data_IF_829778018723
#
_entry.id   IF_829778018723
#
_cell.length_a   1.000
_cell.length_b   1.000
_cell.length_c   1.000
_cell.angle_alpha   90.00
_cell.angle_beta   90.00
_cell.angle_gamma   90.00
#
_symmetry.space_group_name_H-M   'P 1'
#
loop_
_entity.id
_entity.type
_entity.pdbx_description
1 polymer ?
#
# COMPACT_ATOMS: atom_id res chain seq x y z
N UNK A 1 -18.67 7.36 35.98
CA UNK A 1 -16.94 7.30 35.69
C UNK A 1 -16.53 8.48 35.54
N UNK A 2 -15.37 8.57 36.22
CA UNK A 2 -14.38 9.83 35.77
C UNK A 2 -13.83 8.99 34.84
N UNK A 3 -14.01 10.09 33.70
CA UNK A 3 -13.59 9.76 32.69
C UNK A 3 -11.62 10.35 32.85
N UNK A 4 -10.80 9.30 32.31
CA UNK A 4 -9.29 9.57 32.28
C UNK A 4 -8.75 10.41 30.99
N UNK A 5 -8.40 11.71 31.40
CA UNK A 5 -8.16 12.86 30.71
C UNK A 5 -6.91 12.02 29.81
N UNK A 6 -7.01 11.73 28.45
CA UNK A 6 -5.84 11.39 27.54
C UNK A 6 -5.34 12.85 26.29
N UNK A 7 -4.39 12.43 26.55
CA UNK A 7 -3.59 13.40 25.34
C UNK A 7 -3.22 12.47 24.11
N UNK A 8 -2.88 13.22 22.62
CA UNK A 8 -1.95 12.72 21.53
C UNK A 8 -2.10 13.49 20.45
N UNK A 9 -0.87 13.24 19.60
CA UNK A 9 -1.14 14.12 18.10
C UNK A 9 -1.91 13.50 17.15
N UNK A 10 -2.30 14.56 16.48
CA UNK A 10 -2.62 14.54 14.68
C UNK A 10 -1.44 14.33 14.17
N UNK A 11 -0.85 12.98 13.49
CA UNK A 11 0.34 13.55 12.28
C UNK A 11 -0.07 12.23 11.66
N UNK A 12 -0.32 12.81 10.15
CA UNK A 12 -0.55 11.78 8.74
C UNK A 12 1.00 11.07 8.79
N UNK A 13 1.37 9.68 8.84
CA UNK A 13 2.47 9.32 8.76
C UNK A 13 3.43 9.84 7.66
N UNK A 14 2.24 10.24 6.61
CA UNK A 14 3.13 11.01 5.38
C UNK A 14 4.19 11.79 5.84
N UNK A 15 3.68 12.64 6.44
CA UNK A 15 4.55 13.63 7.03
C UNK A 15 6.10 13.60 8.00
N UNK A 16 6.10 12.06 8.19
CA UNK A 16 7.41 11.77 9.34
C UNK A 16 8.36 11.78 8.28
N UNK A 17 9.58 12.51 8.35
CA UNK A 17 10.72 12.41 7.95
C UNK A 17 11.25 11.24 7.32
N UNK A 18 11.65 11.04 5.40
CA UNK A 18 11.74 9.77 5.11
C UNK A 18 13.06 9.91 4.00
N UNK A 19 14.08 9.49 3.35
CA UNK A 19 15.02 9.55 2.92
C UNK A 19 14.53 9.00 1.35
N UNK A 20 13.08 8.69 1.29
CA UNK A 20 12.46 8.39 0.68
C UNK A 20 11.07 9.25 0.00
N UNK A 21 11.36 10.34 0.28
CA UNK A 21 10.79 11.82 -0.21
C UNK A 21 9.34 11.58 0.48
N UNK A 22 8.37 10.05 1.26
CA UNK A 22 7.13 9.74 1.86
C UNK A 22 7.39 9.71 3.14
N UNK A 23 7.33 10.08 4.16
CA UNK A 23 7.10 8.93 5.28
C UNK A 23 6.02 7.57 4.88
N UNK A 24 6.43 6.45 5.67
CA UNK A 24 6.18 5.67 5.72
C UNK A 24 5.71 4.63 6.96
N UNK A 25 5.72 2.95 7.08
CA UNK A 25 5.86 2.77 7.79
C UNK A 25 6.96 1.89 8.39
N UNK A 26 7.95 2.33 8.30
CA UNK A 26 9.74 2.15 8.46
C UNK A 26 10.24 2.93 9.51
N UNK A 27 11.21 2.56 9.97
CA UNK A 27 11.72 3.47 11.19
C UNK A 27 11.51 4.38 11.96
N UNK A 28 11.37 5.59 10.44
CA UNK A 28 10.58 6.32 11.09
C UNK A 28 9.55 6.78 12.27
N UNK A 29 8.62 5.52 11.61
CA UNK A 29 7.12 5.97 12.35
C UNK A 29 7.19 5.06 13.57
N UNK A 30 8.31 3.91 13.90
CA UNK A 30 8.45 3.47 14.85
C UNK A 30 9.37 4.50 15.59
N UNK A 31 9.99 5.10 15.72
CA UNK A 31 10.67 6.21 16.26
C UNK A 31 9.95 7.22 16.99
N UNK A 32 9.16 7.53 15.98
CA UNK A 32 7.99 8.64 16.22
C UNK A 32 6.87 7.44 17.37
N UNK A 33 6.49 6.66 17.15
CA UNK A 33 5.41 5.75 18.19
C UNK A 33 6.45 5.65 19.38
N UNK A 34 7.49 5.39 19.93
CA UNK A 34 8.38 5.72 20.86
C UNK A 34 8.25 7.05 21.39
N UNK A 35 8.96 8.10 20.68
CA UNK A 35 8.75 9.31 21.35
C UNK A 35 7.30 9.83 21.76
N UNK A 36 6.17 9.23 21.25
CA UNK A 36 4.74 9.31 21.53
C UNK A 36 4.65 9.07 23.20
N UNK A 37 5.27 7.45 23.24
CA UNK A 37 5.07 6.71 24.35
C UNK A 37 5.55 8.03 25.84
N UNK A 38 7.20 8.28 25.38
CA UNK A 38 8.22 8.82 26.43
C UNK A 38 7.59 10.14 26.75
N UNK A 39 6.88 10.45 26.08
CA UNK A 39 6.06 11.74 25.60
C UNK A 39 4.78 11.74 26.68
N UNK A 40 4.62 10.78 27.16
CA UNK A 40 3.39 10.55 27.50
C UNK A 40 2.04 10.56 27.13
N UNK A 41 2.29 11.10 25.67
CA UNK A 41 1.02 10.52 24.70
C UNK A 41 0.30 9.29 24.57
N UNK A 42 -1.14 8.97 25.04
CA UNK A 42 -1.95 7.69 24.27
C UNK A 42 -2.15 7.41 23.42
N UNK A 43 -2.67 8.82 22.29
CA UNK A 43 -3.13 7.92 21.06
C UNK A 43 -2.36 9.09 19.93
N UNK A 44 -2.13 8.64 18.49
CA UNK A 44 -1.31 8.77 17.74
C UNK A 44 -2.72 9.08 16.41
N UNK A 45 -3.25 9.60 16.41
CA UNK A 45 -4.24 10.21 15.41
C UNK A 45 -3.85 10.10 14.01
N UNK A 46 -4.17 9.75 13.16
CA UNK A 46 -4.10 9.55 12.00
C UNK A 46 -5.15 9.80 11.02
N UNK A 47 -4.79 9.74 9.29
CA UNK A 47 -6.13 10.26 8.69
C UNK A 47 -6.19 8.96 7.55
N UNK A 48 -6.84 8.60 6.71
CA UNK A 48 -7.02 6.99 6.51
C UNK A 48 -5.75 7.06 5.76
N UNK A 49 -5.69 5.45 5.86
CA UNK A 49 -4.45 5.34 5.50
C UNK A 49 -4.12 4.41 4.06
N UNK A 50 -5.96 4.57 3.54
CA UNK A 50 -6.48 3.75 2.24
C UNK A 50 -5.73 4.55 0.92
N UNK A 51 -5.77 3.33 -0.33
CA UNK A 51 -5.34 3.58 -1.16
C UNK A 51 -5.82 5.13 -1.92
N UNK A 52 -4.89 5.60 -2.34
CA UNK A 52 -4.94 6.98 -2.70
C UNK A 52 -4.85 7.31 -4.53
N UNK A 53 -4.94 8.16 -5.43
CA UNK A 53 -4.75 8.12 -6.73
C UNK A 53 -4.63 9.57 -6.76
N UNK A 54 -3.80 9.78 -8.30
CA UNK A 54 -3.03 11.27 -8.61
C UNK A 54 -4.16 12.22 -9.00
N UNK A 55 -5.71 11.78 -9.46
CA UNK A 55 -6.79 12.29 -10.26
C UNK A 55 -7.62 13.16 -9.08
N UNK A 56 -7.26 12.45 -7.68
CA UNK A 56 -7.86 13.18 -6.84
C UNK A 56 -6.80 13.89 -5.71
N UNK A 57 -5.45 14.26 -5.93
CA UNK A 57 -4.62 14.76 -5.23
C UNK A 57 -4.23 14.31 -4.34
N UNK A 58 -3.84 12.88 -4.50
CA UNK A 58 -3.69 11.64 -2.81
C UNK A 58 -4.23 12.47 -1.88
N UNK A 59 -5.81 12.79 -2.06
CA UNK A 59 -6.35 12.80 -1.24
C UNK A 59 -6.72 11.67 0.05
N UNK A 60 -6.15 11.70 1.30
CA UNK A 60 -7.05 10.20 1.90
C UNK A 60 -8.40 10.38 2.05
N UNK A 61 -8.79 11.25 2.11
CA UNK A 61 -10.31 11.26 2.11
C UNK A 61 -11.20 11.10 0.56
N UNK A 62 -10.59 10.40 -0.30
CA UNK A 62 -11.09 9.79 -1.87
C UNK A 62 -9.95 8.82 -1.74
N UNK A 63 -10.75 7.43 -1.33
CA UNK A 63 -9.77 6.04 -1.58
C UNK A 63 -10.82 5.34 -2.60
N UNK A 64 -9.88 4.51 -3.89
CA UNK A 64 -10.73 3.54 -4.06
C UNK A 64 -11.39 2.44 -3.39
N UNK A 65 -10.98 2.22 -2.12
CA UNK A 65 -11.36 0.85 -1.22
C UNK A 65 -10.98 1.60 0.13
N UNK A 66 -12.40 1.03 1.06
CA UNK A 66 -11.82 1.29 2.54
C UNK A 66 -11.20 0.36 3.50
N UNK A 67 -11.05 -0.56 2.02
CA UNK A 67 -10.04 -1.95 2.83
C UNK A 67 -8.13 -1.58 2.51
N UNK A 68 -8.07 -1.47 1.86
CA UNK A 68 -7.01 -1.40 0.60
C UNK A 68 -5.68 -0.75 1.43
N UNK A 69 -4.77 -0.75 1.75
CA UNK A 69 -3.69 0.35 2.13
C UNK A 69 -3.00 0.40 0.84
N UNK A 70 -2.45 2.20 0.90
CA UNK A 70 -1.79 2.81 -0.19
C UNK A 70 -0.13 2.36 -0.11
N UNK A 71 0.07 1.40 -1.34
CA UNK A 71 1.49 1.17 -1.64
C UNK A 71 2.78 1.85 -0.92
N UNK A 72 2.64 2.97 -1.62
CA UNK A 72 3.19 4.01 -0.81
C UNK A 72 3.86 4.16 0.30
N UNK A 73 3.37 3.91 1.49
CA UNK A 73 3.41 3.56 2.47
C UNK A 73 4.42 2.54 3.07
N UNK A 74 4.47 1.46 2.48
CA UNK A 74 5.32 0.10 2.15
C UNK A 74 6.30 1.23 2.01
N UNK A 75 7.60 0.81 3.35
CA UNK A 75 9.27 1.12 3.73
C UNK A 75 10.10 0.31 3.02
N UNK A 76 11.09 0.68 1.59
CA UNK A 76 11.60 -0.21 1.41
C UNK A 76 12.90 -0.68 2.17
N UNK A 77 13.15 0.29 3.44
CA UNK A 77 14.29 -1.05 4.69
C UNK A 77 13.16 -2.01 4.72
N UNK A 78 12.17 -1.97 5.53
CA UNK A 78 11.91 -3.49 6.00
C UNK A 78 11.85 -4.25 4.67
N UNK A 79 11.43 -3.95 3.45
CA UNK A 79 11.52 -4.62 2.35
C UNK A 79 13.35 -5.92 2.18
N UNK A 80 14.16 -5.07 2.62
CA UNK A 80 15.33 -5.47 2.91
C UNK A 80 15.28 -6.36 3.72
N UNK A 81 15.03 -6.03 5.09
CA UNK A 81 14.52 -6.72 6.58
C UNK A 81 14.46 -8.14 6.21
N UNK A 82 13.27 -8.05 5.27
CA UNK A 82 12.27 -9.03 5.40
C UNK A 82 12.84 -9.84 3.91
N UNK A 83 13.89 -9.58 3.59
CA UNK A 83 14.93 -10.32 2.13
C UNK A 83 13.52 -10.35 1.06
N UNK A 84 12.43 -8.96 0.81
CA UNK A 84 12.22 -8.82 -0.65
C UNK A 84 13.10 -7.75 -1.51
N UNK A 85 13.86 -7.09 -1.20
CA UNK A 85 14.88 -6.74 -1.71
C UNK A 85 16.16 -6.95 -1.28
N UNK A 86 16.96 -6.78 -2.04
CA UNK A 86 18.93 -6.56 -1.60
C UNK A 86 19.27 -5.11 -1.38
N UNK A 87 20.63 -5.25 -0.25
CA UNK A 87 21.02 -3.67 0.19
C UNK A 87 20.65 -2.77 -0.95
N UNK A 88 20.88 -3.54 -1.95
CA UNK A 88 21.86 -2.74 -3.58
C UNK A 88 20.94 -2.09 -4.38
N UNK A 89 19.48 -2.43 -3.61
CA UNK A 89 18.42 -1.39 -4.17
C UNK A 89 18.08 -0.12 -3.70
N UNK A 90 18.90 0.40 -2.55
CA UNK A 90 18.73 1.84 -1.94
C UNK A 90 19.66 2.47 -2.47
N UNK A 91 20.82 2.03 -2.92
CA UNK A 91 22.21 2.61 -3.31
C UNK A 91 22.20 3.76 -3.90
N UNK A 92 21.05 4.31 -4.90
CA UNK A 92 20.87 5.37 -5.52
C UNK A 92 19.66 5.80 -5.30
N UNK A 93 18.98 6.53 -4.36
CA UNK A 93 18.50 6.96 -3.88
C UNK A 93 18.10 8.61 -4.39
N UNK A 94 17.22 8.91 -5.08
CA UNK A 94 17.04 10.60 -5.60
C UNK A 94 17.30 11.52 -4.55
N UNK A 95 17.49 12.47 -4.61
CA UNK A 95 16.91 13.87 -3.45
C UNK A 95 15.13 14.24 -3.86
N UNK A 96 14.55 14.23 -2.56
CA UNK A 96 13.35 14.81 -2.27
C UNK A 96 13.41 16.22 -1.54
N UNK A 97 12.17 16.87 -1.96
CA UNK A 97 12.19 17.59 -1.62
C UNK A 97 11.54 17.72 -0.15
N UNK A 98 12.39 18.78 1.31
CA UNK A 98 12.09 18.58 2.47
C UNK A 98 11.29 19.03 3.24
N UNK A 99 10.32 20.17 2.60
CA UNK A 99 9.20 20.34 2.77
C UNK A 99 7.92 20.04 2.43
N UNK A 100 7.62 19.33 1.31
CA UNK A 100 6.47 18.61 1.05
C UNK A 100 6.88 17.19 -0.13
N UNK A 101 5.93 16.84 0.03
CA UNK A 101 5.71 15.12 -0.68
C UNK A 101 5.60 15.43 -2.02
N UNK A 102 6.29 15.08 -2.90
CA UNK A 102 6.54 15.05 -4.81
C UNK A 102 5.96 13.44 -4.64
N UNK A 103 4.66 13.59 -4.85
CA UNK A 103 3.98 12.03 -4.78
C UNK A 103 4.41 11.41 -6.77
N UNK A 104 4.64 12.42 -7.62
CA UNK A 104 5.33 11.85 -8.74
C UNK A 104 6.45 11.48 -8.67
N UNK A 105 7.25 11.68 -7.73
CA UNK A 105 8.78 11.26 -7.87
C UNK A 105 8.73 10.19 -7.16
N UNK A 106 8.34 10.21 -6.36
CA UNK A 106 7.94 9.42 -4.92
C UNK A 106 7.71 8.27 -5.64
N UNK A 107 6.85 8.18 -6.50
CA UNK A 107 6.06 7.08 -7.02
C UNK A 107 7.07 6.08 -8.51
N UNK A 108 7.98 7.12 -9.02
CA UNK A 108 8.70 6.63 -9.81
C UNK A 108 10.10 5.74 -8.92
N UNK A 109 10.41 6.35 -7.77
CA UNK A 109 11.47 5.53 -7.33
C UNK A 109 10.73 4.61 -6.16
N UNK A 110 9.45 4.71 -5.60
CA UNK A 110 9.15 3.52 -5.33
C UNK A 110 8.26 2.17 -5.56
N UNK A 111 7.78 2.53 -6.78
CA UNK A 111 6.96 1.29 -7.19
C UNK A 111 7.80 0.15 -8.14
N UNK A 112 9.09 1.03 -8.77
CA UNK A 112 9.96 -0.23 -8.93
C UNK A 112 10.90 -1.09 -8.33
N UNK A 113 10.92 -0.36 -6.75
CA UNK A 113 11.30 -1.24 -6.08
C UNK A 113 10.45 -2.34 -5.44
N UNK A 114 8.60 -2.16 -5.63
CA UNK A 114 7.82 -2.59 -5.70
C UNK A 114 7.64 -4.33 -6.44
N UNK A 115 8.08 -3.86 -7.51
CA UNK A 115 7.73 -4.55 -8.97
C UNK A 115 9.33 -5.72 -8.29
N UNK A 116 10.34 -5.17 -7.92
CA UNK A 116 11.32 -5.71 -7.70
C UNK A 116 11.30 -6.81 -6.37
N UNK A 117 10.80 -6.62 -6.14
CA UNK A 117 9.69 -7.41 -4.33
C UNK A 117 8.76 -8.21 -4.92
N UNK A 118 8.26 -8.04 -6.02
CA UNK A 118 7.31 -8.76 -6.31
C UNK A 118 7.92 -10.11 -7.45
N UNK A 119 8.59 -9.82 -8.22
CA UNK A 119 9.40 -10.42 -9.64
C UNK A 119 10.03 -12.10 -8.09
N UNK A 120 10.65 -11.33 -7.00
CA UNK A 120 10.96 -12.24 -5.82
C UNK A 120 9.88 -13.10 -5.26
N UNK A 121 8.77 -12.52 -5.00
CA UNK A 121 7.55 -13.30 -4.36
C UNK A 121 6.79 -14.65 -6.28
N UNK A 122 7.39 -14.06 -6.90
CA UNK A 122 7.11 -14.98 -8.18
C UNK A 122 8.32 -16.15 -8.19
N UNK A 123 9.18 -16.01 -7.48
CA UNK A 123 10.30 -17.18 -7.47
C UNK A 123 10.04 -18.12 -6.23
N UNK A 124 8.94 -18.02 -5.24
CA UNK A 124 8.47 -18.83 -4.57
C UNK A 124 8.29 -18.58 -3.50
N UNK A 125 9.37 -16.80 -2.90
CA UNK A 125 8.99 -16.64 -1.66
C UNK A 125 7.55 -16.05 -1.20
N UNK A 126 7.36 -16.80 -0.04
CA UNK A 126 6.36 -16.25 0.54
C UNK A 126 5.20 -16.57 -0.03
N UNK A 127 5.34 -17.28 -0.71
CA UNK A 127 3.77 -18.12 -1.29
C UNK A 127 2.56 -18.44 -0.59
N UNK A 128 2.92 -19.42 0.49
CA UNK A 128 1.72 -20.22 1.29
C UNK A 128 1.69 -18.72 2.30
N UNK A 129 2.32 -17.82 2.69
CA UNK A 129 2.05 -16.60 3.57
C UNK A 129 0.54 -15.53 3.18
N UNK A 130 1.42 -15.31 1.63
CA UNK A 130 0.09 -14.66 0.75
C UNK A 130 -1.10 -15.09 0.56
N UNK A 131 -0.69 -16.33 0.01
CA UNK A 131 -2.42 -17.39 0.04
C UNK A 131 -3.09 -17.64 1.25
N UNK A 132 -2.46 -17.21 2.65
CA UNK A 132 -3.22 -17.55 3.53
C UNK A 132 -4.05 -16.05 3.85
N UNK A 133 -3.28 -14.89 3.57
CA UNK A 133 -3.36 -13.57 3.54
C UNK A 133 -4.59 -13.43 2.50
N UNK A 134 -4.75 -13.92 1.45
CA UNK A 134 -5.67 -13.44 0.65
C UNK A 134 -7.04 -14.79 1.24
N UNK A 135 -6.97 -15.43 1.57
CA UNK A 135 -7.81 -16.44 2.34
C UNK A 135 -8.90 -15.70 3.37
N UNK A 136 -7.75 -15.51 3.89
CA UNK A 136 -8.40 -14.86 5.14
C UNK A 136 -8.73 -12.90 5.55
N UNK A 137 -8.99 -12.61 4.04
CA UNK A 137 -8.90 -11.42 3.35
C UNK A 137 -9.85 -11.20 2.25
N UNK A 138 -11.69 -11.89 2.04
CA UNK A 138 -12.29 -11.54 1.53
C UNK A 138 -12.55 -10.72 0.50
N UNK A 139 -12.70 -9.67 0.98
CA UNK A 139 -12.29 -7.93 0.10
C UNK A 139 -11.45 -7.91 -0.75
N UNK A 140 -10.31 -8.85 -0.75
CA UNK A 140 -8.79 -8.98 -1.56
C UNK A 140 -9.07 -9.24 -3.07
N UNK A 141 -10.01 -10.36 -2.78
CA UNK A 141 -9.90 -10.73 -4.45
C UNK A 141 -10.88 -9.64 -5.02
N UNK A 142 -12.01 -9.19 -4.97
CA UNK A 142 -12.85 -8.11 -5.60
C UNK A 142 -11.68 -6.71 -5.40
N UNK A 143 -11.06 -6.66 -4.75
CA UNK A 143 -9.92 -5.51 -4.88
C UNK A 143 -8.91 -5.35 -6.20
N UNK A 144 -8.70 -6.68 -5.72
CA UNK A 144 -7.08 -7.00 -6.98
C UNK A 144 -8.11 -6.81 -8.52
N UNK A 145 -9.19 -7.69 -8.76
CA UNK A 145 -9.66 -7.42 -9.80
C UNK A 145 -10.05 -5.85 -10.20
N UNK A 146 -10.42 -5.50 -9.39
CA UNK A 146 -11.16 -3.94 -9.67
C UNK A 146 -9.94 -2.73 -9.94
N UNK A 147 -8.66 -2.89 -9.40
CA UNK A 147 -7.51 -2.95 -9.68
C UNK A 147 -7.00 -2.86 -10.85
N UNK A 148 -7.00 -4.16 -11.52
CA UNK A 148 -6.61 -5.03 -12.65
C UNK A 148 -7.76 -4.49 -14.11
N UNK A 149 -8.53 -4.17 -13.95
CA UNK A 149 -9.43 -4.20 -14.69
C UNK A 149 -9.60 -2.18 -14.80
N UNK A 150 -9.16 -1.43 -13.89
CA UNK A 150 -9.68 -0.06 -13.91
C UNK A 150 -8.50 0.14 -14.48
N UNK A 151 -7.14 -0.43 -14.68
CA UNK A 151 -5.78 -0.66 -15.42
C UNK A 151 -5.80 -0.76 -17.00
N UNK A 152 -6.66 -1.69 -16.82
CA UNK A 152 -6.97 -2.38 -17.98
C UNK A 152 -7.79 -1.44 -19.38
N UNK A 153 -9.12 -1.22 -18.54
CA UNK A 153 -9.64 -0.21 -19.69
C UNK A 153 -9.77 1.10 -19.30
N UNK A 154 -8.89 1.97 -18.28
CA UNK A 154 -9.17 3.20 -18.40
C UNK A 154 -9.78 4.26 -18.35
N UNK A 155 -11.05 3.33 -17.54
CA UNK A 155 -12.40 4.10 -17.63
C UNK A 155 -13.24 3.90 -16.30
N UNK A 156 -14.42 4.48 -16.21
CA UNK A 156 -14.99 4.04 -14.88
C UNK A 156 -15.67 2.38 -15.16
N UNK A 157 -15.80 1.44 -13.86
CA UNK A 157 -16.12 0.64 -14.11
C UNK A 157 -17.69 0.59 -14.50
N UNK A 158 -18.90 1.17 -14.93
CA UNK A 158 -19.75 1.90 -15.34
C UNK A 158 -19.83 1.49 -16.70
N UNK A 159 -18.50 1.11 -17.12
CA UNK A 159 -18.36 1.92 -18.86
C UNK A 159 -18.05 0.27 -19.35
N UNK A 160 -17.54 -0.37 -18.48
CA UNK A 160 -16.79 -2.13 -18.32
C UNK A 160 -17.75 -2.67 -19.27
N UNK A 161 -17.31 -3.91 -19.93
CA UNK A 161 -18.10 -4.98 -20.78
C UNK A 161 -19.36 -5.32 -19.90
N UNK A 162 -20.18 -5.39 -20.19
CA UNK A 162 -21.56 -5.63 -19.56
C UNK A 162 -21.53 -7.03 -18.36
N UNK A 163 -20.89 -8.26 -19.26
CA UNK A 163 -20.57 -9.05 -18.23
C UNK A 163 -19.60 -8.99 -17.23
N UNK A 164 -18.46 -8.11 -17.24
CA UNK A 164 -17.69 -7.80 -16.13
C UNK A 164 -18.39 -6.53 -15.25
N UNK A 165 -18.99 -5.67 -15.56
CA UNK A 165 -20.03 -4.47 -14.59
C UNK A 165 -20.79 -5.24 -13.99
N UNK A 166 -21.49 -6.33 -14.61
CA UNK A 166 -22.56 -7.02 -13.82
C UNK A 166 -22.34 -8.39 -12.78
N UNK A 167 -20.52 -8.75 -13.10
CA UNK A 167 -19.53 -9.49 -12.66
C UNK A 167 -20.30 -11.06 -12.75
N UNK A 168 -20.70 -11.29 -13.63
CA UNK A 168 -21.05 -12.67 -14.41
C UNK A 168 -19.97 -13.70 -14.34
N UNK A 169 -20.13 -14.96 -13.56
CA UNK A 169 -19.11 -15.80 -12.88
C UNK A 169 -18.31 -15.94 -13.98
N UNK A 170 -18.55 -16.51 -15.44
CA UNK A 170 -17.36 -16.70 -16.74
C UNK A 170 -16.52 -15.64 -16.98
N UNK A 171 -17.14 -14.58 -16.76
CA UNK A 171 -16.43 -13.42 -17.56
C UNK A 171 -15.19 -12.59 -16.13
N UNK A 172 -15.88 -13.38 -14.69
CA UNK A 172 -14.69 -13.62 -14.17
C UNK A 172 -13.62 -14.24 -13.97
N UNK A 173 -14.04 -15.79 -14.39
CA UNK A 173 -12.88 -16.56 -14.47
C UNK A 173 -11.71 -16.31 -16.11
N UNK A 174 -12.69 -15.69 -16.37
CA UNK A 174 -11.69 -15.55 -17.65
C UNK A 174 -10.39 -14.32 -17.28
N UNK A 175 -11.23 -13.76 -16.67
CA UNK A 175 -10.47 -12.42 -16.31
C UNK A 175 -9.71 -13.23 -14.87
N UNK A 176 -9.41 -14.00 -14.71
CA UNK A 176 -8.89 -14.64 -13.45
C UNK A 176 -7.62 -15.41 -13.84
N UNK A 177 -7.94 -15.74 -15.66
CA UNK A 177 -6.74 -16.64 -16.33
C UNK A 177 -5.78 -15.79 -16.65
N UNK A 178 -6.70 -15.35 -17.35
CA UNK A 178 -5.84 -13.78 -18.46
C UNK A 178 -5.13 -12.73 -17.67
N UNK A 179 -5.18 -12.85 -16.46
CA UNK A 179 -4.66 -11.29 -15.74
C UNK A 179 -4.00 -12.01 -13.90
N UNK A 180 -4.21 -13.32 -14.15
CA UNK A 180 -3.41 -14.22 -13.06
C UNK A 180 -2.00 -13.16 -12.21
N UNK A 181 -1.11 -13.21 -13.19
CA UNK A 181 0.47 -12.19 -12.66
C UNK A 181 -0.31 -10.85 -11.88
N UNK A 182 -0.92 -9.75 -12.99
CA UNK A 182 -1.41 -8.74 -12.32
C UNK A 182 -2.40 -8.96 -10.66
N UNK A 183 -3.16 -9.83 -10.90
CA UNK A 183 -3.95 -10.02 -9.59
C UNK A 183 -3.32 -10.81 -8.68
N UNK A 184 -2.47 -11.53 -8.91
CA UNK A 184 -1.64 -11.64 -7.66
C UNK A 184 -0.68 -10.48 -7.48
N UNK A 185 -0.19 -9.56 -7.85
CA UNK A 185 0.44 -8.68 -8.09
C UNK A 185 -0.17 -7.40 -7.09
N UNK A 186 -1.42 -7.36 -6.98
CA UNK A 186 -2.21 -6.33 -6.25
C UNK A 186 -2.49 -7.07 -4.78
N UNK A 187 -2.31 -8.45 -4.75
CA UNK A 187 -2.64 -9.25 -3.95
C UNK A 187 -1.21 -9.03 -2.45
N UNK A 188 -0.26 -9.14 -3.65
CA UNK A 188 1.31 -9.25 -2.84
C UNK A 188 1.66 -7.73 -2.12
N UNK A 189 0.85 -6.88 -3.30
CA UNK A 189 1.09 -5.61 -2.32
C UNK A 189 0.52 -5.22 -1.22
N UNK A 190 -0.78 -5.35 -1.07
CA UNK A 190 -1.50 -5.56 0.28
C UNK A 190 -1.16 -6.49 0.82
N UNK A 191 -0.54 -7.62 0.72
CA UNK A 191 -0.29 -8.52 1.79
C UNK A 191 1.05 -7.70 2.24
N UNK A 192 1.88 -6.91 1.86
CA UNK A 192 3.25 -6.20 2.11
C UNK A 192 2.75 -5.27 2.87
N UNK A 193 1.88 -4.14 2.92
CA UNK A 193 1.39 -3.18 3.18
C UNK A 193 1.07 -3.59 4.90
N UNK A 194 -0.04 -4.79 4.96
CA UNK A 194 -0.62 -5.19 5.99
C UNK A 194 0.50 -6.06 6.98
N UNK A 195 1.81 -6.52 6.53
CA UNK A 195 2.75 -7.07 7.57
C UNK A 195 3.56 -5.92 7.91
N UNK A 196 3.63 -4.78 7.31
CA UNK A 196 4.36 -3.72 8.43
C UNK A 196 3.32 -2.84 9.06
N UNK A 197 1.98 -2.88 8.86
CA UNK A 197 0.68 -2.15 9.36
C UNK A 197 0.82 -3.11 10.73
#
# INVERSE_FOLDING_TARGET
MKGIRTSGVLLHPTCLPSPFGIGDMGPEAYRFADLLAETGQQYWQILPVTFTDADHGHSPYHSLSAFAGDPLWISPQLLIKDGWLESSALTDVPEFPADRVDFPKVRTFKLPLLEKAFERFLTGKGKEAVRHFIRENGWLSDFALFRVLTRHYGRPWSHWPVDLRDRRAGALQAVGERFSIPLQREAFLQYLFFQQW
#
